data_IF_030467981444
#
_entry.id   IF_030467981444
#
_cell.length_a   1.000
_cell.length_b   1.000
_cell.length_c   1.000
_cell.angle_alpha   90.00
_cell.angle_beta   90.00
_cell.angle_gamma   90.00
#
_symmetry.space_group_name_H-M   'P 1'
#
loop_
_entity.id
_entity.type
_entity.pdbx_description
1 polymer ?
#
# COMPACT_ATOMS: atom_id res chain seq x y z
N UNK A 1 27.20 -9.08 39.36
CA UNK A 1 26.08 -9.77 39.01
C UNK A 1 24.88 -9.05 37.86
N UNK A 2 24.43 -7.48 38.60
CA UNK A 2 23.57 -6.61 37.99
C UNK A 2 23.52 -6.14 36.93
N UNK A 3 24.98 -6.09 36.43
CA UNK A 3 25.33 -5.10 35.02
C UNK A 3 24.95 -6.30 33.73
N UNK A 4 24.97 -7.78 33.83
CA UNK A 4 25.19 -8.53 33.20
C UNK A 4 22.91 -8.81 33.34
N UNK A 5 22.50 -8.84 34.28
CA UNK A 5 21.00 -9.07 34.16
C UNK A 5 20.54 -8.15 33.13
N UNK A 6 20.78 -6.81 33.49
CA UNK A 6 20.29 -5.16 32.98
C UNK A 6 20.74 -5.61 31.60
N UNK A 7 21.84 -5.83 31.05
CA UNK A 7 22.54 -6.28 29.36
C UNK A 7 21.65 -7.28 29.13
N UNK A 8 21.40 -8.13 29.39
CA UNK A 8 20.17 -9.67 29.18
C UNK A 8 18.75 -9.03 29.18
N UNK A 9 18.26 -8.43 29.88
CA UNK A 9 17.09 -7.62 29.83
C UNK A 9 17.01 -6.95 28.25
N UNK A 10 18.02 -5.89 28.35
CA UNK A 10 17.76 -4.92 27.42
C UNK A 10 18.48 -5.88 26.01
N UNK A 11 19.23 -6.72 25.82
CA UNK A 11 19.36 -8.03 24.61
C UNK A 11 17.57 -8.33 24.23
N UNK A 12 17.68 -9.10 25.31
CA UNK A 12 15.41 -9.59 24.97
C UNK A 12 14.65 -8.60 24.61
N UNK A 13 15.18 -7.47 25.32
CA UNK A 13 13.46 -5.94 24.98
C UNK A 13 14.49 -6.11 23.32
N UNK A 14 15.38 -5.86 22.96
CA UNK A 14 15.69 -5.56 21.56
C UNK A 14 15.23 -6.99 20.75
N UNK A 15 15.53 -7.91 21.08
CA UNK A 15 15.16 -8.90 20.48
C UNK A 15 13.68 -9.34 20.08
N UNK A 16 12.57 -8.94 21.23
CA UNK A 16 11.15 -8.69 20.94
C UNK A 16 10.99 -7.57 19.96
N UNK A 17 11.33 -6.34 19.94
CA UNK A 17 11.28 -5.21 19.23
C UNK A 17 11.91 -5.44 17.56
N UNK A 18 12.29 -6.74 17.39
CA UNK A 18 13.36 -7.26 16.20
C UNK A 18 12.18 -7.66 14.98
N UNK A 19 10.65 -7.29 15.03
CA UNK A 19 9.96 -7.85 14.29
C UNK A 19 9.83 -7.09 12.94
N UNK A 20 11.00 -7.85 11.84
CA UNK A 20 10.76 -7.64 10.22
C UNK A 20 9.79 -7.28 9.54
N UNK A 21 9.40 -6.03 9.40
CA UNK A 21 8.54 -5.45 8.37
C UNK A 21 9.03 -5.59 7.04
N UNK A 22 8.83 -6.07 6.21
CA UNK A 22 9.62 -6.49 4.69
C UNK A 22 8.50 -5.74 3.70
N UNK A 23 7.19 -5.13 3.59
CA UNK A 23 6.31 -4.73 2.90
C UNK A 23 5.19 -3.81 3.61
N UNK A 24 4.81 -2.90 3.12
CA UNK A 24 3.50 -2.83 3.28
C UNK A 24 2.62 -2.19 2.05
N UNK A 25 1.35 -2.85 2.26
CA UNK A 25 0.31 -2.61 1.44
C UNK A 25 -0.37 -2.05 2.08
N UNK A 26 -1.23 -0.79 1.36
CA UNK A 26 -2.02 0.65 2.00
C UNK A 26 -3.37 0.23 0.74
N UNK A 27 -4.27 -0.21 1.32
CA UNK A 27 -5.89 0.07 1.03
C UNK A 27 -6.92 0.70 1.61
N UNK A 28 -7.65 1.38 0.91
CA UNK A 28 -8.64 2.59 1.70
C UNK A 28 -8.90 3.31 0.67
N UNK A 29 -9.57 4.92 1.41
CA UNK A 29 -9.93 6.09 1.03
C UNK A 29 -8.94 7.09 0.89
N UNK A 30 -9.80 8.48 1.00
CA UNK A 30 -9.17 9.68 1.21
C UNK A 30 -7.98 9.77 2.46
N UNK A 31 -7.89 8.88 3.36
CA UNK A 31 -7.05 9.12 4.76
C UNK A 31 -6.08 8.30 4.69
N UNK A 32 -5.77 7.14 3.67
CA UNK A 32 -5.06 6.31 3.15
C UNK A 32 -4.27 6.96 1.45
N UNK A 33 -5.30 7.59 1.16
CA UNK A 33 -4.65 7.68 -0.34
C UNK A 33 -2.91 8.80 -0.44
N UNK A 34 -2.43 8.30 -0.68
CA UNK A 34 -0.92 9.24 -1.20
C UNK A 34 -0.90 10.49 -2.50
N UNK A 35 -2.04 10.02 -3.39
CA UNK A 35 -2.19 10.64 -4.46
C UNK A 35 -2.00 9.72 -5.63
N UNK A 36 -2.98 8.68 -5.14
CA UNK A 36 -3.18 7.74 -6.89
C UNK A 36 -4.45 8.30 -7.54
N UNK A 37 -5.17 9.02 -6.83
CA UNK A 37 -6.19 10.00 -7.77
C UNK A 37 -5.84 10.97 -9.05
N UNK A 38 -4.74 11.38 -8.64
CA UNK A 38 -3.94 12.33 -9.69
C UNK A 38 -3.57 11.46 -11.02
N UNK A 39 -3.33 10.53 -11.15
CA UNK A 39 -3.29 9.46 -12.14
C UNK A 39 -4.73 8.93 -12.66
N UNK A 40 -6.03 9.09 -12.01
CA UNK A 40 -6.84 8.46 -12.27
C UNK A 40 -8.17 9.15 -13.36
N UNK A 41 -7.95 9.13 -14.33
CA UNK A 41 -8.79 9.70 -15.83
C UNK A 41 -10.37 9.26 -14.52
N UNK A 42 -11.46 10.86 -14.92
CA UNK A 42 -12.16 10.71 -14.60
C UNK A 42 -12.63 10.66 -13.15
N UNK A 43 -11.96 10.59 -11.97
CA UNK A 43 -11.70 10.56 -10.68
C UNK A 43 -12.05 11.97 -10.38
N UNK A 44 -13.14 12.40 -9.67
CA UNK A 44 -13.85 13.75 -10.03
C UNK A 44 -13.29 14.13 -8.05
N UNK A 45 -12.92 12.98 -7.20
CA UNK A 45 -12.35 13.25 -5.80
C UNK A 45 -10.71 13.77 -6.38
N UNK A 46 -10.14 14.81 -5.99
CA UNK A 46 -8.42 15.40 -7.27
C UNK A 46 -8.19 15.62 -5.42
N UNK A 47 -7.00 16.03 -4.77
CA UNK A 47 -6.30 17.02 -3.65
C UNK A 47 -4.79 17.29 -4.70
N UNK A 48 -4.77 17.37 -5.71
CA UNK A 48 -3.36 17.92 -6.57
C UNK A 48 -3.81 19.65 -6.69
N UNK A 49 -4.36 20.15 -6.05
CA UNK A 49 -4.37 21.22 -5.80
C UNK A 49 -4.62 21.96 -4.01
N UNK A 50 -4.29 23.87 -4.45
CA UNK A 50 -4.34 24.27 -3.04
C UNK A 50 -5.95 24.07 -2.35
N UNK A 51 -5.51 23.97 -0.88
CA UNK A 51 -5.03 24.02 -0.14
C UNK A 51 -3.96 22.80 0.02
N UNK A 52 -3.94 21.40 -0.68
CA UNK A 52 -3.44 20.71 -0.09
C UNK A 52 -1.92 20.10 -0.28
N UNK A 53 -1.06 19.71 0.79
CA UNK A 53 0.18 19.69 0.99
C UNK A 53 0.66 21.12 1.31
N UNK A 54 0.09 22.38 1.77
CA UNK A 54 0.70 23.02 1.78
C UNK A 54 1.86 23.81 3.04
N UNK A 55 1.18 22.68 4.32
CA UNK A 55 1.72 22.85 4.95
C UNK A 55 2.85 21.72 5.41
N UNK A 56 3.24 21.03 4.62
CA UNK A 56 4.46 20.39 4.91
C UNK A 56 5.37 19.98 3.95
N UNK A 57 4.78 19.79 2.67
CA UNK A 57 5.24 19.67 1.43
C UNK A 57 5.35 21.00 0.72
N UNK A 58 4.62 21.76 0.72
CA UNK A 58 4.96 23.04 0.00
C UNK A 58 4.18 22.83 -1.66
N UNK A 59 3.59 22.12 -1.67
CA UNK A 59 3.20 21.66 -3.04
C UNK A 59 1.96 21.26 -2.98
N UNK A 60 0.73 21.10 -4.32
CA UNK A 60 0.03 20.02 -4.00
C UNK A 60 0.07 18.53 -4.28
N UNK A 61 0.03 17.78 -3.45
CA UNK A 61 0.77 16.59 -3.33
C UNK A 61 -0.16 15.53 -3.76
N UNK A 62 -1.50 15.90 -3.91
CA UNK A 62 -2.90 14.69 -4.68
C UNK A 62 -3.50 13.95 -3.16
N UNK A 63 -2.70 14.55 -2.15
CA UNK A 63 -3.03 13.99 -0.32
C UNK A 63 -4.80 14.65 -0.46
N UNK A 64 -5.48 13.91 0.24
CA UNK A 64 -6.75 14.49 1.15
C UNK A 64 -5.96 15.28 2.55
N UNK A 65 -4.82 16.04 2.59
CA UNK A 65 -4.31 16.87 3.78
C UNK A 65 -3.49 17.61 3.45
N UNK A 66 -3.18 18.77 4.35
CA UNK A 66 -1.90 19.40 4.60
C UNK A 66 -0.41 19.21 4.42
N UNK A 67 -0.66 17.69 5.01
CA UNK A 67 0.61 17.35 5.76
C UNK A 67 0.73 15.78 5.29
N UNK A 68 1.13 14.88 6.02
CA UNK A 68 1.23 13.75 6.17
C UNK A 68 0.18 12.80 6.60
N UNK A 69 -0.28 11.71 5.73
CA UNK A 69 -1.41 10.82 5.77
C UNK A 69 -0.84 9.92 6.81
N UNK A 70 -1.75 8.81 7.36
CA UNK A 70 -1.75 8.09 8.21
C UNK A 70 -0.47 7.06 8.03
N UNK A 71 -0.55 6.74 6.64
CA UNK A 71 0.24 5.62 5.91
C UNK A 71 1.66 6.27 6.22
N UNK A 72 1.50 7.59 6.09
CA UNK A 72 3.05 8.07 6.13
C UNK A 72 3.95 7.80 7.15
N UNK A 73 3.06 7.78 8.75
CA UNK A 73 3.65 7.77 9.92
C UNK A 73 3.42 6.26 10.11
N UNK A 74 3.15 5.64 9.67
CA UNK A 74 3.23 4.09 9.84
C UNK A 74 4.42 4.08 8.83
N UNK A 75 5.17 4.36 7.55
CA UNK A 75 5.81 3.75 6.73
C UNK A 75 7.20 4.57 7.44
N UNK A 76 6.80 5.97 8.15
CA UNK A 76 8.00 6.49 8.65
C UNK A 76 8.30 5.84 9.96
N UNK A 77 7.67 4.95 10.80
CA UNK A 77 7.81 4.27 12.00
C UNK A 77 8.31 2.73 11.21
N UNK A 78 8.16 2.15 10.23
CA UNK A 78 8.82 1.43 9.44
C UNK A 78 10.38 1.67 8.57
N UNK A 79 10.23 2.97 9.13
CA UNK A 79 11.97 3.58 8.18
C UNK A 79 12.85 3.12 9.05
N UNK A 80 12.79 3.20 10.19
CA UNK A 80 13.57 2.62 11.61
C UNK A 80 13.76 1.35 11.68
N UNK A 81 13.08 0.40 10.56
CA UNK A 81 12.75 -1.11 10.05
C UNK A 81 13.61 -0.95 8.76
N UNK A 82 14.16 0.46 7.81
CA UNK A 82 14.35 -0.47 6.51
C UNK A 82 13.34 -0.10 5.47
N UNK A 83 12.43 0.22 5.65
CA UNK A 83 11.21 0.16 4.51
C UNK A 83 11.27 1.84 4.06
N UNK A 84 11.20 2.17 3.23
CA UNK A 84 10.69 3.63 2.57
C UNK A 84 9.48 3.75 2.29
N UNK A 85 8.98 4.80 1.74
CA UNK A 85 7.70 5.37 1.53
C UNK A 85 7.03 4.54 0.17
N UNK A 86 5.87 3.81 0.37
CA UNK A 86 5.34 2.84 -0.75
C UNK A 86 4.81 3.61 -2.01
N UNK A 87 4.84 2.92 -2.61
CA UNK A 87 4.55 3.87 -4.08
C UNK A 87 3.24 3.87 -4.57
N UNK A 88 3.05 4.56 -5.07
CA UNK A 88 1.50 4.75 -5.52
C UNK A 88 1.36 3.90 -6.74
N UNK A 89 0.12 3.03 -6.80
CA UNK A 89 0.15 1.82 -7.50
C UNK A 89 -0.37 2.47 -9.01
N UNK A 90 -0.83 3.52 -9.08
CA UNK A 90 -1.58 4.38 -10.26
C UNK A 90 0.04 4.11 -10.90
N UNK A 91 0.61 4.95 -10.17
CA UNK A 91 1.80 5.57 -10.85
C UNK A 91 2.92 4.60 -11.47
N UNK A 92 2.96 3.53 -10.65
CA UNK A 92 3.61 2.34 -10.89
C UNK A 92 2.84 1.53 -11.88
N UNK A 93 1.93 1.32 -12.54
CA UNK A 93 1.30 0.47 -13.18
C UNK A 93 1.04 0.84 -14.12
N UNK A 94 1.40 2.52 -14.58
CA UNK A 94 1.67 3.66 -15.79
C UNK A 94 2.90 3.16 -16.21
N UNK A 95 4.11 3.04 -15.11
CA UNK A 95 5.21 2.71 -15.31
C UNK A 95 5.37 1.19 -16.19
N UNK A 96 4.75 0.44 -15.44
CA UNK A 96 5.03 -1.06 -16.16
C UNK A 96 4.28 -0.94 -17.52
N UNK A 97 2.44 -0.50 -17.92
CA UNK A 97 2.28 -0.62 -19.00
C UNK A 97 3.71 -0.11 -19.85
N UNK A 98 3.95 1.52 -19.72
CA UNK A 98 4.59 2.05 -20.77
C UNK A 98 6.41 1.32 -21.07
N UNK A 99 6.35 0.34 -20.00
CA UNK A 99 7.72 -0.49 -19.96
C UNK A 99 8.91 -0.07 -19.40
N UNK A 100 8.58 1.51 -18.62
CA UNK A 100 9.88 2.20 -18.02
C UNK A 100 10.00 1.20 -16.90
N UNK A 101 9.21 0.23 -16.17
CA UNK A 101 9.18 -1.38 -14.92
C UNK A 101 8.97 -2.14 -15.50
N UNK A 102 9.56 -2.83 -14.78
CA UNK A 102 9.19 -4.36 -15.03
C UNK A 102 8.35 -4.89 -14.09
N UNK A 103 8.35 -4.43 -12.95
CA UNK A 103 7.93 -4.97 -12.10
C UNK A 103 7.63 -4.05 -10.77
N UNK A 104 6.81 -4.46 -9.91
CA UNK A 104 6.28 -3.39 -8.71
C UNK A 104 7.20 -3.87 -7.58
N UNK A 105 7.04 -2.98 -6.77
CA UNK A 105 7.93 -2.35 -5.61
C UNK A 105 7.98 -3.81 -4.75
N UNK A 106 9.37 -4.37 -4.08
CA UNK A 106 8.97 -5.41 -3.20
C UNK A 106 8.90 -4.91 -1.87
N UNK A 107 8.41 -3.83 -1.57
CA UNK A 107 8.41 -2.92 0.33
C UNK A 107 7.22 -2.58 0.17
N UNK A 108 5.97 -2.78 -0.69
CA UNK A 108 4.94 -3.00 -0.94
C UNK A 108 4.79 -1.66 -1.72
N UNK A 109 2.74 -1.22 -1.96
CA UNK A 109 2.23 -0.45 -2.59
C UNK A 109 1.22 0.30 -1.52
N UNK A 110 0.87 1.37 -2.47
CA UNK A 110 -0.31 2.14 -2.16
C UNK A 110 -1.87 1.87 -3.16
N UNK A 111 -2.53 1.23 -2.50
CA UNK A 111 -3.29 0.87 -3.64
C UNK A 111 -5.13 1.92 -2.92
N UNK A 112 -4.42 2.74 -2.56
CA UNK A 112 -5.79 3.58 -1.64
C UNK A 112 -6.20 4.91 -2.51
N UNK A 113 -7.24 5.32 -2.67
CA UNK A 113 -7.98 5.77 -3.34
C UNK A 113 -9.22 6.61 -2.76
N UNK A 114 -9.19 8.41 -2.71
CA UNK A 114 -10.47 9.14 -2.22
C UNK A 114 -11.31 9.19 -3.04
N UNK A 115 -12.29 8.87 -2.07
CA UNK A 115 -13.86 8.64 -2.79
C UNK A 115 -13.99 7.01 -3.18
N UNK A 116 -12.88 5.99 -3.16
CA UNK A 116 -13.08 4.97 -3.15
C UNK A 116 -14.13 4.16 -1.67
N UNK A 117 -14.79 3.64 -2.14
CA UNK A 117 -15.41 2.76 -1.05
C UNK A 117 -15.24 0.96 -1.29
N UNK A 118 -16.40 0.51 -0.26
CA UNK A 118 -16.48 -0.99 -0.41
C UNK A 118 -16.83 -1.50 -1.00
N UNK A 119 -18.46 -0.67 -1.51
CA UNK A 119 -19.35 -1.32 -2.53
C UNK A 119 -19.37 -0.21 -3.44
N UNK A 120 -19.51 -1.03 -4.66
CA UNK A 120 -19.35 -0.39 -6.14
C UNK A 120 -20.58 0.78 -6.31
N UNK A 121 -21.67 0.88 -5.25
CA UNK A 121 -22.63 2.19 -5.31
C UNK A 121 -21.93 3.38 -4.71
N UNK A 122 -21.14 2.79 -3.71
CA UNK A 122 -20.82 4.00 -2.86
C UNK A 122 -19.61 4.98 -3.46
N UNK A 123 -18.63 4.76 -4.37
CA UNK A 123 -17.81 5.61 -5.17
C UNK A 123 -18.48 5.95 -7.02
N UNK A 124 -19.83 5.97 -7.06
CA UNK A 124 -20.53 6.05 -8.16
C UNK A 124 -20.55 7.82 -8.13
N UNK A 125 -20.59 8.33 -7.34
CA UNK A 125 -20.80 9.65 -7.45
C UNK A 125 -19.30 10.39 -7.32
N UNK A 126 -18.28 9.53 -7.08
CA UNK A 126 -16.98 10.29 -7.30
C UNK A 126 -16.35 10.10 -8.52
N UNK A 127 -16.67 8.49 -9.01
CA UNK A 127 -16.45 8.33 -10.31
C UNK A 127 -14.72 7.73 -10.14
N UNK A 128 -14.73 7.62 -8.77
CA UNK A 128 -12.99 7.00 -8.30
C UNK A 128 -13.10 5.20 -8.36
N UNK A 129 -13.44 4.75 -9.12
CA UNK A 129 -13.61 3.30 -9.37
C UNK A 129 -12.18 3.03 -9.77
N UNK A 130 -11.93 1.37 -9.29
CA UNK A 130 -10.67 0.48 -9.76
C UNK A 130 -10.75 -0.02 -10.93
N UNK A 131 -9.85 -0.14 -11.61
CA UNK A 131 -10.34 -1.46 -12.70
C UNK A 131 -10.24 -2.82 -11.64
N UNK A 132 -11.60 -3.32 -12.27
CA UNK A 132 -12.18 -4.75 -11.33
C UNK A 132 -10.37 -5.89 -11.67
N UNK A 133 -9.38 -5.40 -10.87
CA UNK A 133 -8.50 -6.65 -11.14
C UNK A 133 -8.50 -6.77 -9.67
N UNK A 134 -8.17 -8.53 -9.75
CA UNK A 134 -7.74 -9.73 -8.55
C UNK A 134 -6.12 -8.60 -8.02
N UNK A 135 -5.80 -8.37 -7.15
CA UNK A 135 -4.69 -8.30 -6.53
C UNK A 135 -3.92 -9.12 -5.75
N UNK A 136 -3.34 -9.98 -6.71
CA UNK A 136 -2.75 -11.25 -5.50
C UNK A 136 -0.89 -10.70 -4.89
N UNK A 137 -0.96 -11.09 -3.81
CA UNK A 137 0.07 -10.36 -2.87
C UNK A 137 0.53 -11.82 -2.73
N UNK A 138 1.86 -12.24 -3.39
CA UNK A 138 2.44 -13.36 -2.61
C UNK A 138 3.75 -13.09 -2.09
N UNK A 139 4.13 -13.78 -0.81
CA UNK A 139 4.96 -13.84 -0.15
C UNK A 139 5.84 -15.20 -0.21
N UNK A 140 7.15 -14.96 -0.61
CA UNK A 140 7.95 -16.21 0.12
C UNK A 140 8.51 -15.68 0.94
N UNK A 141 8.85 -16.66 1.95
CA UNK A 141 10.63 -16.26 2.60
C UNK A 141 11.54 -17.29 2.31
N UNK A 142 12.45 -17.30 1.63
CA UNK A 142 13.62 -17.65 1.42
C UNK A 142 14.52 -17.43 3.10
N UNK A 143 15.35 -18.59 3.25
CA UNK A 143 15.74 -18.73 4.55
C UNK A 143 16.49 -17.23 5.33
N UNK A 144 17.10 -16.66 4.04
CA UNK A 144 17.33 -15.16 4.48
C UNK A 144 16.75 -13.90 4.70
N UNK A 145 15.57 -13.54 3.99
CA UNK A 145 14.81 -12.71 3.38
C UNK A 145 13.44 -12.95 3.40
N UNK A 146 12.48 -11.94 3.47
CA UNK A 146 11.43 -12.04 3.10
C UNK A 146 11.22 -11.34 1.19
N UNK A 147 10.26 -12.15 0.73
CA UNK A 147 10.83 -11.56 -0.73
C UNK A 147 9.19 -11.51 -1.09
N UNK A 148 8.57 -10.56 -1.34
CA UNK A 148 6.61 -10.15 -1.48
C UNK A 148 6.84 -9.57 -3.00
N UNK A 149 5.78 -10.29 -4.08
CA UNK A 149 5.63 -10.03 -5.45
C UNK A 149 4.10 -9.79 -5.36
N UNK A 150 3.98 -8.74 -5.77
CA UNK A 150 2.36 -8.14 -6.11
C UNK A 150 2.36 -8.23 -7.83
N UNK A 151 1.32 -9.37 -8.22
CA UNK A 151 0.77 -9.42 -9.44
C UNK A 151 -0.79 -9.15 -9.68
N UNK A 152 -0.92 -8.26 -10.81
CA UNK A 152 -2.79 -8.09 -11.13
C UNK A 152 -2.82 -9.42 -12.05
N UNK A 153 -4.18 -9.78 -11.70
CA UNK A 153 -5.13 -11.01 -12.45
C UNK A 153 -5.64 -9.89 -13.27
N UNK A 154 -6.64 -10.19 -14.74
CA UNK A 154 -7.82 -10.26 -15.06
C UNK A 154 -8.52 -10.63 -13.88
N UNK A 155 -10.28 -9.82 -14.81
CA UNK A 155 -11.09 -9.37 -13.68
C UNK A 155 -11.53 -10.66 -12.76
N UNK A 156 -11.88 -11.13 -11.51
CA UNK A 156 -12.66 -12.05 -11.17
C UNK A 156 -13.59 -12.09 -11.86
N UNK A 157 -14.26 -13.94 -11.87
CA UNK A 157 -14.91 -13.75 -12.85
C UNK A 157 -16.42 -13.79 -11.58
N UNK A 158 -17.03 -12.93 -12.26
CA UNK A 158 -18.54 -12.80 -11.03
C UNK A 158 -18.63 -13.61 -10.21
N UNK A 159 -19.81 -13.76 -8.67
CA UNK A 159 -20.10 -14.74 -8.00
C UNK A 159 -20.31 -16.04 -8.33
N UNK A 160 -20.74 -16.49 -9.63
CA UNK A 160 -21.01 -17.82 -9.97
C UNK A 160 -19.98 -18.53 -10.47
N UNK A 161 -18.59 -18.27 -10.76
CA UNK A 161 -17.61 -19.43 -10.76
C UNK A 161 -16.42 -19.60 -9.82
N UNK A 162 -16.98 -20.68 -8.95
CA UNK A 162 -15.94 -20.92 -8.05
C UNK A 162 -14.69 -21.29 -8.39
N UNK A 163 -13.33 -21.38 -7.88
CA UNK A 163 -12.70 -21.44 -8.07
C UNK A 163 -12.23 -22.49 -7.90
N UNK A 164 -11.71 -22.74 -9.26
CA UNK A 164 -11.12 -24.48 -9.93
C UNK A 164 -9.80 -24.58 -9.29
N UNK A 165 -9.91 -25.73 -8.17
CA UNK A 165 -8.82 -26.23 -7.43
C UNK A 165 -8.71 -26.49 -5.89
N UNK A 166 -9.68 -25.61 -5.70
CA UNK A 166 -9.66 -25.72 -3.86
C UNK A 166 -10.83 -26.89 -3.84
N UNK A 167 -9.71 -28.29 -3.93
CA UNK A 167 -10.39 -29.48 -3.20
C UNK A 167 -10.83 -29.18 -1.58
N UNK A 168 -12.05 -29.61 -1.44
CA UNK A 168 -13.02 -29.07 -0.41
C UNK A 168 -12.30 -31.07 0.33
N UNK A 169 -11.28 -30.94 0.89
CA UNK A 169 -10.59 -32.34 1.86
C UNK A 169 -11.81 -31.60 2.70
N UNK A 170 -13.17 -32.64 2.95
CA UNK A 170 -13.75 -33.17 4.41
C UNK A 170 -13.91 -34.75 3.75
#
# INVERSE_FOLDING_TARGET
MGKFLLISLFALFVSVLSHNVSAIFSFGDSLFDAGNNHFKKNCTAQADFPPYGSSFFHYPTGRFTNRRTVVDFVSNAAQYLGIDFQKLYLEVEMQVVIGSRRNYPSNGINFASGGSGVLRETNMASRCTWPSKRITISGKQPRNHLAWRCTMGDDDPGPDKAIPGIDKKE
#
